data_IF_258651498734
#
_entry.id   IF_258651498734
#
_cell.length_a   1.000
_cell.length_b   1.000
_cell.length_c   1.000
_cell.angle_alpha   90.00
_cell.angle_beta   90.00
_cell.angle_gamma   90.00
#
_symmetry.space_group_name_H-M   'P 1'
#
loop_
_entity.id
_entity.type
_entity.pdbx_description
1 polymer ?
#
# COMPACT_ATOMS: atom_id res chain seq x y z
N UNK A 1 -82.39 -21.20 18.76
CA UNK A 1 -82.90 -21.41 16.76
C UNK A 1 -81.81 -20.63 16.84
N UNK A 2 -81.20 -20.63 15.74
CA UNK A 2 -80.54 -20.52 14.58
C UNK A 2 -79.22 -19.80 14.74
N UNK A 3 -78.10 -20.04 14.51
CA UNK A 3 -77.09 -20.05 13.20
C UNK A 3 -76.03 -18.58 12.88
N UNK A 4 -75.17 -18.81 13.15
CA UNK A 4 -74.49 -18.14 11.62
C UNK A 4 -73.03 -16.75 11.92
N UNK A 5 -71.80 -17.62 11.99
CA UNK A 5 -70.59 -16.92 11.41
C UNK A 5 -70.49 -15.44 12.42
N UNK A 6 -69.38 -14.61 11.85
CA UNK A 6 -68.11 -15.27 10.93
C UNK A 6 -66.88 -14.88 11.55
N UNK A 7 -66.05 -15.17 11.85
CA UNK A 7 -64.44 -15.77 11.24
C UNK A 7 -63.49 -14.39 11.31
N UNK A 8 -62.44 -14.90 11.20
CA UNK A 8 -61.10 -14.27 11.16
C UNK A 8 -60.46 -13.57 12.41
N UNK A 9 -59.04 -13.95 13.03
CA UNK A 9 -58.19 -14.84 12.40
C UNK A 9 -57.02 -14.47 13.19
N UNK A 10 -56.66 -15.25 14.22
CA UNK A 10 -54.91 -14.92 14.59
C UNK A 10 -54.69 -16.42 15.45
N UNK A 11 -53.57 -16.65 15.80
CA UNK A 11 -52.82 -17.77 16.76
C UNK A 11 -52.80 -18.93 16.03
N UNK A 12 -51.53 -19.53 16.33
CA UNK A 12 -50.15 -19.58 16.71
C UNK A 12 -50.03 -20.99 16.54
N UNK A 13 -48.41 -21.50 16.48
CA UNK A 13 -47.16 -22.69 16.89
C UNK A 13 -48.21 -24.14 16.89
N UNK A 14 -47.23 -24.67 16.48
CA UNK A 14 -46.95 -26.25 17.32
C UNK A 14 -47.49 -27.16 16.17
N UNK A 15 -47.46 -28.14 15.62
CA UNK A 15 -47.24 -29.36 15.71
C UNK A 15 -45.94 -30.39 15.47
N UNK A 16 -45.22 -30.62 16.39
CA UNK A 16 -44.37 -31.67 16.20
C UNK A 16 -45.24 -33.23 16.99
N UNK A 17 -45.19 -34.12 16.22
CA UNK A 17 -45.13 -35.81 16.75
C UNK A 17 -46.35 -37.04 15.86
N UNK A 18 -45.52 -37.69 15.68
CA UNK A 18 -45.86 -38.89 16.00
C UNK A 18 -46.73 -39.53 14.57
N UNK A 19 -45.56 -40.45 13.50
CA UNK A 19 -45.56 -42.17 13.87
C UNK A 19 -46.90 -42.62 13.04
N UNK A 20 -46.68 -43.94 12.52
CA UNK A 20 -45.79 -44.47 11.67
C UNK A 20 -46.61 -45.89 10.85
N UNK A 21 -46.33 -46.20 9.78
CA UNK A 21 -46.07 -47.78 9.04
C UNK A 21 -46.83 -47.72 7.77
N UNK A 22 -46.40 -48.62 7.08
CA UNK A 22 -47.24 -49.16 6.08
C UNK A 22 -46.38 -48.86 4.70
N UNK A 23 -45.71 -50.02 4.34
CA UNK A 23 -45.78 -50.52 2.88
C UNK A 23 -45.46 -49.47 1.50
N UNK A 24 -44.02 -49.78 1.31
CA UNK A 24 -43.67 -50.49 -0.16
C UNK A 24 -44.18 -49.62 -1.59
N UNK A 25 -43.79 -49.05 -2.24
CA UNK A 25 -43.84 -49.04 -3.37
C UNK A 25 -42.98 -48.68 -4.30
N UNK A 26 -42.04 -49.00 -4.59
CA UNK A 26 -40.97 -48.84 -5.99
C UNK A 26 -40.79 -47.34 -6.95
N UNK A 27 -39.89 -46.55 -6.39
CA UNK A 27 -39.87 -45.66 -7.56
C UNK A 27 -38.61 -44.92 -6.94
N UNK A 28 -37.23 -44.97 -8.01
CA UNK A 28 -36.57 -44.13 -8.56
C UNK A 28 -35.17 -43.99 -7.15
N UNK A 29 -34.21 -45.30 -8.12
CA UNK A 29 -32.71 -45.03 -7.98
C UNK A 29 -32.46 -43.95 -8.49
N UNK A 30 -32.51 -42.70 -7.51
CA UNK A 30 -31.92 -41.25 -8.15
C UNK A 30 -31.09 -40.67 -6.96
N UNK A 31 -30.68 -41.65 -5.88
CA UNK A 31 -29.25 -40.83 -5.44
C UNK A 31 -28.48 -42.04 -5.11
N UNK A 32 -27.67 -42.28 -5.80
CA UNK A 32 -26.54 -42.74 -6.10
C UNK A 32 -25.90 -41.98 -7.39
N UNK A 33 -25.28 -40.72 -7.16
CA UNK A 33 -23.99 -40.35 -7.82
C UNK A 33 -23.77 -38.68 -6.89
N UNK A 34 -23.91 -38.45 -5.64
CA UNK A 34 -23.29 -37.08 -5.32
C UNK A 34 -22.26 -37.74 -4.20
N UNK A 35 -21.39 -38.48 -4.83
CA UNK A 35 -20.09 -38.98 -4.04
C UNK A 35 -18.98 -38.40 -4.50
N UNK A 36 -18.44 -36.95 -4.35
CA UNK A 36 -16.86 -36.59 -4.08
C UNK A 36 -16.26 -35.92 -6.25
N UNK A 37 -17.31 -34.81 -6.49
CA UNK A 37 -16.41 -33.51 -6.81
C UNK A 37 -16.38 -32.67 -5.78
N UNK A 38 -15.85 -33.46 -4.99
CA UNK A 38 -14.23 -33.23 -4.20
C UNK A 38 -13.86 -32.71 -5.32
N UNK A 39 -13.55 -31.13 -5.52
CA UNK A 39 -12.45 -30.29 -6.42
C UNK A 39 -11.31 -31.08 -6.35
N UNK A 40 -10.49 -32.20 -7.12
CA UNK A 40 -9.08 -31.99 -7.77
C UNK A 40 -8.82 -30.89 -7.79
N UNK A 41 -8.46 -29.83 -6.74
CA UNK A 41 -7.45 -29.18 -7.17
C UNK A 41 -6.61 -29.81 -7.89
N UNK A 42 -6.03 -29.67 -9.03
CA UNK A 42 -5.32 -30.45 -9.70
C UNK A 42 -3.90 -29.41 -9.02
N UNK A 43 -3.24 -30.54 -8.01
CA UNK A 43 -2.00 -29.94 -7.18
C UNK A 43 -0.84 -29.94 -8.79
N UNK A 44 -1.11 -28.73 -9.76
CA UNK A 44 -0.25 -28.60 -10.74
C UNK A 44 0.82 -28.65 -10.33
N UNK A 45 2.03 -30.17 -10.35
CA UNK A 45 3.44 -29.79 -10.19
C UNK A 45 3.83 -28.40 -9.81
N UNK A 46 4.50 -28.20 -8.96
CA UNK A 46 5.42 -26.80 -9.29
C UNK A 46 6.28 -26.92 -10.28
N UNK A 47 6.51 -25.90 -10.90
CA UNK A 47 7.74 -26.57 -12.59
C UNK A 47 8.98 -25.92 -11.38
N UNK A 48 9.78 -26.84 -11.35
CA UNK A 48 11.33 -26.69 -10.19
C UNK A 48 12.36 -26.17 -11.14
N UNK A 49 12.83 -25.01 -10.78
CA UNK A 49 13.94 -24.47 -11.47
C UNK A 49 15.44 -25.61 -11.89
N UNK A 50 15.40 -26.03 -11.38
CA UNK A 50 16.68 -27.39 -11.08
C UNK A 50 16.51 -28.38 -12.25
N UNK A 51 15.12 -28.88 -12.72
CA UNK A 51 14.26 -30.01 -12.76
C UNK A 51 13.97 -29.97 -13.95
N UNK A 52 13.30 -28.53 -14.26
CA UNK A 52 12.57 -28.61 -15.71
C UNK A 52 13.07 -26.81 -16.23
N UNK A 53 13.62 -26.20 -15.30
CA UNK A 53 14.02 -24.63 -16.70
C UNK A 53 15.90 -24.79 -16.96
N UNK A 54 16.24 -25.70 -16.11
CA UNK A 54 17.70 -25.51 -16.40
C UNK A 54 18.00 -26.63 -17.42
N UNK A 55 17.13 -28.02 -17.71
CA UNK A 55 17.79 -28.69 -18.97
C UNK A 55 17.42 -28.08 -20.38
N UNK A 56 16.58 -26.90 -19.78
CA UNK A 56 16.04 -25.85 -21.28
C UNK A 56 17.16 -25.11 -21.47
N UNK A 57 17.59 -24.45 -20.27
CA UNK A 57 18.86 -23.31 -20.34
C UNK A 57 19.83 -24.19 -21.41
N UNK A 58 20.16 -25.58 -20.83
CA UNK A 58 21.57 -26.20 -21.06
C UNK A 58 21.31 -26.53 -22.65
N UNK A 59 20.20 -27.00 -22.81
CA UNK A 59 20.03 -27.33 -24.82
C UNK A 59 19.95 -26.52 -25.55
N UNK A 60 19.50 -25.43 -24.90
CA UNK A 60 19.06 -24.37 -26.16
C UNK A 60 19.54 -22.64 -25.82
N UNK A 61 19.75 -22.40 -24.73
CA UNK A 61 20.25 -21.22 -24.38
C UNK A 61 22.17 -21.19 -24.14
N UNK A 62 22.53 -21.80 -23.18
CA UNK A 62 23.88 -21.95 -22.91
C UNK A 62 24.80 -21.83 -24.22
N UNK A 63 25.17 -22.20 -24.98
CA UNK A 63 25.38 -22.14 -26.49
C UNK A 63 25.65 -20.64 -27.24
N UNK A 64 24.62 -20.03 -26.82
CA UNK A 64 24.97 -18.10 -27.26
C UNK A 64 25.00 -17.38 -25.52
N UNK A 65 24.16 -18.10 -24.49
CA UNK A 65 24.42 -17.21 -23.55
C UNK A 65 24.95 -18.07 -22.07
N UNK A 66 26.37 -18.16 -22.24
CA UNK A 66 27.21 -19.31 -21.65
C UNK A 66 29.18 -19.31 -22.10
N UNK A 67 29.28 -19.10 -20.85
CA UNK A 67 31.23 -19.07 -20.89
C UNK A 67 31.41 -18.10 -21.47
N UNK A 68 32.36 -18.68 -22.62
CA UNK A 68 32.98 -17.92 -23.63
C UNK A 68 32.21 -16.88 -24.64
N UNK A 69 31.10 -17.61 -24.59
CA UNK A 69 30.02 -16.55 -25.91
C UNK A 69 28.77 -16.24 -24.49
N UNK A 70 28.83 -14.54 -24.14
CA UNK A 70 28.22 -14.19 -23.94
C UNK A 70 27.30 -12.78 -24.38
N UNK A 71 26.44 -13.33 -25.62
CA UNK A 71 25.68 -12.53 -26.29
C UNK A 71 24.81 -11.68 -25.73
N UNK A 72 24.40 -10.37 -25.58
CA UNK A 72 23.45 -9.84 -25.39
C UNK A 72 24.34 -9.37 -23.25
N UNK A 73 25.34 -9.76 -23.37
CA UNK A 73 25.84 -9.54 -21.65
C UNK A 73 25.20 -10.79 -20.68
N UNK A 74 23.84 -11.27 -21.13
CA UNK A 74 23.58 -12.45 -20.68
C UNK A 74 24.40 -13.71 -20.49
N UNK A 75 24.50 -14.43 -18.99
CA UNK A 75 25.01 -15.61 -18.66
C UNK A 75 24.24 -16.40 -18.19
N UNK A 76 23.40 -17.54 -18.73
CA UNK A 76 22.87 -18.41 -18.19
C UNK A 76 24.16 -19.32 -17.58
N UNK A 77 25.00 -19.75 -18.02
CA UNK A 77 26.24 -20.51 -17.13
C UNK A 77 26.31 -20.09 -15.77
N UNK A 78 25.96 -19.38 -15.30
CA UNK A 78 26.05 -19.08 -13.78
C UNK A 78 24.82 -19.02 -12.96
N UNK A 79 23.48 -19.59 -13.37
CA UNK A 79 22.45 -19.60 -12.77
C UNK A 79 22.17 -21.49 -13.10
N UNK A 80 22.36 -21.90 -11.70
CA UNK A 80 22.24 -23.24 -11.85
C UNK A 80 21.46 -23.32 -10.69
N UNK A 81 20.99 -22.73 -9.56
CA UNK A 81 19.94 -22.88 -8.48
C UNK A 81 18.92 -21.76 -8.76
N UNK A 82 18.07 -22.56 -8.21
CA UNK A 82 16.32 -20.92 -8.20
C UNK A 82 16.67 -20.19 -7.43
N UNK A 83 17.46 -20.11 -6.18
CA UNK A 83 18.43 -18.80 -5.61
C UNK A 83 19.33 -17.88 -6.48
N UNK A 84 19.65 -18.41 -7.54
CA UNK A 84 21.11 -17.99 -8.58
C UNK A 84 19.18 -17.20 -9.88
N UNK A 85 18.40 -17.95 -9.88
CA UNK A 85 17.54 -17.57 -10.64
C UNK A 85 16.58 -15.92 -10.08
N UNK A 86 16.64 -16.13 -9.05
CA UNK A 86 15.71 -14.94 -7.93
C UNK A 86 16.47 -14.11 -7.81
N UNK A 87 18.23 -14.62 -7.19
CA UNK A 87 19.00 -12.97 -6.96
C UNK A 87 19.01 -12.16 -8.75
N UNK A 88 19.12 -13.00 -9.78
CA UNK A 88 18.46 -12.44 -11.31
C UNK A 88 17.09 -12.25 -11.90
N UNK A 89 15.83 -12.31 -10.97
CA UNK A 89 14.62 -11.99 -11.34
C UNK A 89 14.42 -10.57 -12.13
N UNK A 90 14.65 -9.98 -12.31
CA UNK A 90 14.79 -9.09 -13.30
C UNK A 90 15.02 -9.46 -14.86
N UNK A 91 16.07 -10.29 -14.53
CA UNK A 91 16.48 -10.63 -16.19
C UNK A 91 14.99 -11.83 -17.13
N UNK A 92 14.55 -12.06 -15.97
CA UNK A 92 13.42 -13.20 -16.55
C UNK A 92 11.98 -12.80 -17.01
N UNK A 93 12.11 -11.69 -16.75
CA UNK A 93 10.83 -10.81 -17.23
C UNK A 93 11.43 -10.62 -18.68
N UNK A 94 12.24 -10.54 -19.10
CA UNK A 94 13.04 -10.10 -20.60
C UNK A 94 13.19 -11.21 -21.02
N UNK A 95 13.49 -12.60 -20.25
CA UNK A 95 13.39 -13.85 -20.86
C UNK A 95 12.59 -14.77 -21.51
N UNK A 96 11.10 -14.18 -20.72
CA UNK A 96 9.81 -14.33 -21.42
C UNK A 96 9.44 -13.84 -22.41
N UNK A 97 9.47 -12.36 -22.06
CA UNK A 97 8.76 -11.87 -23.28
C UNK A 97 9.85 -12.08 -24.86
N UNK A 98 11.14 -12.41 -24.95
CA UNK A 98 11.92 -12.82 -26.22
C UNK A 98 11.08 -14.03 -26.51
N UNK A 99 11.08 -14.92 -25.47
CA UNK A 99 10.64 -16.65 -25.62
C UNK A 99 9.41 -16.61 -26.12
N UNK A 100 8.69 -15.84 -25.30
CA UNK A 100 6.94 -15.97 -26.10
C UNK A 100 6.50 -15.58 -27.69
N UNK A 101 7.71 -14.22 -27.87
CA UNK A 101 7.87 -13.77 -29.03
C UNK A 101 8.45 -14.05 -30.11
N UNK A 102 8.97 -15.29 -29.77
CA UNK A 102 9.55 -16.57 -30.54
C UNK A 102 10.90 -16.13 -31.28
N UNK A 103 11.67 -14.85 -30.63
CA UNK A 103 12.91 -14.17 -30.86
C UNK A 103 14.18 -15.14 -30.58
N UNK A 104 13.86 -15.84 -29.55
CA UNK A 104 14.55 -16.39 -28.95
C UNK A 104 14.52 -18.35 -28.60
N UNK A 105 15.32 -19.43 -29.47
CA UNK A 105 16.69 -19.13 -29.91
C UNK A 105 16.21 -18.34 -31.45
N UNK A 106 17.17 -17.92 -31.90
CA UNK A 106 17.19 -17.19 -33.46
C UNK A 106 16.92 -18.17 -34.26
N UNK A 107 16.27 -17.70 -35.38
CA UNK A 107 15.83 -18.35 -36.85
C UNK A 107 16.72 -19.74 -37.04
N UNK A 108 18.24 -19.53 -36.69
CA UNK A 108 18.83 -20.10 -37.40
C UNK A 108 19.40 -21.66 -36.41
N UNK A 109 18.88 -21.93 -34.91
CA UNK A 109 18.56 -22.75 -34.42
C UNK A 109 17.65 -23.20 -34.08
N UNK A 110 17.51 -24.66 -33.74
CA UNK A 110 16.48 -25.28 -32.81
C UNK A 110 15.43 -24.62 -31.98
N UNK A 111 13.97 -24.53 -32.32
CA UNK A 111 13.48 -23.49 -31.39
C UNK A 111 12.55 -24.12 -30.38
N UNK A 112 12.23 -23.47 -29.36
CA UNK A 112 11.54 -24.29 -28.40
C UNK A 112 10.24 -24.85 -28.37
N UNK A 113 9.86 -26.18 -27.87
CA UNK A 113 8.60 -26.99 -27.65
C UNK A 113 7.38 -25.38 -27.46
N UNK A 114 6.72 -25.83 -27.58
CA UNK A 114 5.25 -24.96 -26.88
C UNK A 114 5.45 -25.49 -25.75
N UNK A 115 5.98 -26.50 -25.14
CA UNK A 115 5.81 -27.19 -23.89
C UNK A 115 7.09 -26.69 -23.42
N UNK A 116 7.90 -26.23 -23.43
CA UNK A 116 9.24 -25.91 -22.94
C UNK A 116 8.53 -24.02 -22.80
N UNK A 117 8.21 -23.47 -23.62
CA UNK A 117 7.91 -22.16 -23.72
C UNK A 117 6.98 -21.75 -22.63
N UNK A 118 6.11 -23.26 -22.19
CA UNK A 118 4.86 -22.45 -21.26
C UNK A 118 5.89 -23.19 -19.91
N UNK A 119 6.69 -23.56 -20.01
CA UNK A 119 6.82 -23.89 -18.75
C UNK A 119 8.27 -22.81 -18.13
N UNK A 120 8.64 -22.52 -18.56
CA UNK A 120 9.53 -21.28 -18.35
C UNK A 120 8.32 -19.96 -17.90
N UNK A 121 7.71 -20.07 -18.63
CA UNK A 121 6.41 -19.04 -18.33
C UNK A 121 5.82 -19.03 -17.27
N UNK A 122 5.17 -20.38 -17.24
CA UNK A 122 4.70 -21.01 -15.54
C UNK A 122 5.64 -20.74 -14.61
N UNK A 123 7.12 -21.17 -14.53
CA UNK A 123 7.97 -21.21 -13.64
C UNK A 123 7.92 -19.28 -12.96
N UNK A 124 8.28 -18.51 -14.30
CA UNK A 124 8.26 -17.02 -13.88
C UNK A 124 6.91 -16.67 -13.19
N UNK A 125 5.61 -16.82 -13.61
CA UNK A 125 4.30 -16.42 -13.28
C UNK A 125 4.62 -17.11 -11.41
N UNK A 126 4.79 -18.50 -11.40
CA UNK A 126 4.65 -18.96 -9.53
C UNK A 126 5.58 -17.83 -8.83
N UNK A 127 7.02 -17.26 -9.44
CA UNK A 127 8.12 -17.03 -8.56
C UNK A 127 7.27 -15.31 -8.75
N UNK A 128 6.76 -14.82 -9.42
CA UNK A 128 6.18 -13.33 -9.23
C UNK A 128 4.95 -13.59 -8.32
N UNK A 129 4.38 -14.32 -8.63
CA UNK A 129 2.85 -15.43 -7.63
C UNK A 129 3.33 -15.47 -6.26
N UNK A 130 4.85 -16.09 -5.85
CA UNK A 130 5.37 -16.67 -4.55
C UNK A 130 5.05 -15.60 -3.51
N UNK A 131 4.89 -15.73 -2.11
CA UNK A 131 4.72 -14.88 -1.26
C UNK A 131 6.25 -14.27 -0.73
N UNK A 132 6.36 -12.97 -1.43
CA UNK A 132 7.89 -12.34 -0.73
C UNK A 132 7.68 -12.63 0.47
N UNK A 133 8.61 -13.28 1.21
CA UNK A 133 8.85 -13.65 2.72
C UNK A 133 8.73 -11.99 3.19
N UNK A 134 7.34 -11.12 3.49
CA UNK A 134 7.63 -9.92 4.22
C UNK A 134 9.00 -10.22 5.21
N UNK A 135 10.16 -9.50 4.79
CA UNK A 135 11.01 -9.78 5.97
C UNK A 135 10.58 -7.54 6.24
N UNK A 136 9.88 -7.50 7.19
CA UNK A 136 9.96 -6.17 7.70
C UNK A 136 10.97 -6.04 8.73
N UNK A 137 11.90 -5.03 8.92
CA UNK A 137 12.64 -4.81 10.12
C UNK A 137 11.79 -5.01 10.66
N UNK A 138 12.58 -5.67 12.26
CA UNK A 138 11.60 -5.60 13.33
C UNK A 138 10.97 -4.24 14.13
N UNK A 139 11.32 -3.53 13.56
CA UNK A 139 10.33 -2.11 13.50
C UNK A 139 9.00 -2.17 12.57
N UNK A 140 8.16 -2.66 13.82
CA UNK A 140 6.80 -2.13 13.03
C UNK A 140 6.41 -1.36 13.69
N UNK A 141 6.36 0.01 12.18
CA UNK A 141 6.52 1.46 12.50
C UNK A 141 5.18 1.55 13.46
N UNK A 142 5.61 1.93 14.49
CA UNK A 142 4.69 2.39 15.47
C UNK A 142 4.55 4.25 14.88
N UNK A 143 2.97 3.77 15.17
CA UNK A 143 2.32 5.38 14.62
C UNK A 143 3.06 6.19 15.62
N UNK A 144 2.32 7.76 15.45
CA UNK A 144 2.67 8.16 16.48
C UNK A 144 0.55 8.55 17.45
N UNK A 145 1.69 9.10 18.68
CA UNK A 145 -0.05 9.08 19.86
C UNK A 145 -0.50 10.70 19.15
N UNK A 146 -2.05 10.88 19.63
CA UNK A 146 -2.71 12.04 18.98
C UNK A 146 -1.65 13.41 19.97
N UNK A 147 -1.06 13.11 20.89
CA UNK A 147 -0.62 14.21 21.61
C UNK A 147 1.17 14.51 21.06
N UNK A 148 1.96 13.11 20.85
CA UNK A 148 2.81 13.11 20.04
C UNK A 148 2.79 13.76 18.27
N UNK A 149 1.96 13.27 17.82
CA UNK A 149 1.35 14.03 16.39
C UNK A 149 1.38 15.12 16.60
N UNK A 150 0.51 15.85 17.63
CA UNK A 150 -0.20 17.40 17.96
C UNK A 150 1.91 18.02 17.95
N UNK A 151 2.32 17.28 18.82
CA UNK A 151 3.71 18.25 19.34
C UNK A 151 4.37 18.20 17.67
N UNK A 152 4.56 16.97 17.26
CA UNK A 152 5.30 17.46 15.95
C UNK A 152 4.62 18.24 14.76
N UNK A 153 3.11 18.36 14.27
CA UNK A 153 2.58 19.12 14.07
C UNK A 153 3.29 21.13 14.09
N UNK A 154 3.58 20.90 15.65
CA UNK A 154 3.44 21.98 16.50
C UNK A 154 4.85 22.62 16.22
N UNK A 155 5.95 21.57 16.43
CA UNK A 155 7.61 21.63 15.64
C UNK A 155 7.79 21.54 14.72
N UNK A 156 6.99 21.28 13.62
CA UNK A 156 7.33 21.62 11.72
C UNK A 156 6.68 23.15 11.98
N UNK A 157 5.51 23.23 11.92
CA UNK A 157 4.75 24.15 11.12
C UNK A 157 4.81 25.47 12.55
N UNK A 158 5.73 25.21 13.15
CA UNK A 158 5.98 26.92 14.73
C UNK A 158 4.22 27.06 14.84
N UNK A 159 2.98 26.52 14.78
CA UNK A 159 1.81 26.37 15.73
C UNK A 159 1.12 25.43 15.79
N UNK A 160 -0.22 25.61 16.54
CA UNK A 160 -1.00 24.10 16.72
C UNK A 160 -1.97 24.59 15.84
N UNK A 161 -2.80 23.47 16.12
CA UNK A 161 -4.10 22.88 15.07
C UNK A 161 -5.02 23.55 15.65
N UNK A 162 -5.93 24.16 15.82
CA UNK A 162 -6.58 24.65 16.37
C UNK A 162 -8.15 24.77 15.59
N UNK A 163 -9.30 23.99 16.63
CA UNK A 163 -10.67 24.14 16.04
C UNK A 163 -11.23 25.49 15.77
N UNK A 164 -11.73 25.60 14.53
CA UNK A 164 -12.57 26.89 14.54
C UNK A 164 -13.88 26.95 15.11
N UNK A 165 -14.15 26.29 16.54
CA UNK A 165 -15.62 26.87 17.35
C UNK A 165 -16.10 27.67 17.53
N UNK A 166 -17.08 28.59 16.79
CA UNK A 166 -17.30 29.52 17.12
C UNK A 166 -17.95 28.96 18.97
N UNK A 167 -17.74 30.07 19.84
CA UNK A 167 -17.83 29.61 21.39
C UNK A 167 -19.38 29.23 21.50
N UNK A 168 -19.70 27.89 21.41
CA UNK A 168 -20.87 27.55 22.43
C UNK A 168 -20.75 27.56 23.19
N UNK A 169 -21.97 29.00 23.51
CA UNK A 169 -21.99 29.08 25.22
C UNK A 169 -21.66 28.65 26.09
N UNK A 170 -22.50 27.49 26.06
CA UNK A 170 -22.69 26.36 27.19
C UNK A 170 -21.18 24.86 27.43
N UNK A 171 -20.40 25.42 26.57
CA UNK A 171 -19.77 23.62 27.10
C UNK A 171 -18.08 24.64 27.45
N UNK A 172 -17.93 23.88 28.59
CA UNK A 172 -16.91 24.26 29.40
C UNK A 172 -15.73 23.75 28.77
N UNK A 173 -14.58 24.74 28.26
CA UNK A 173 -13.33 24.19 27.71
C UNK A 173 -13.59 22.69 27.06
N UNK A 174 -14.44 22.78 26.00
CA UNK A 174 -13.59 21.95 24.54
C UNK A 174 -12.41 21.51 24.73
N UNK A 175 -12.16 20.42 23.65
CA UNK A 175 -10.60 20.29 23.33
C UNK A 175 -9.96 21.34 21.89
N UNK A 176 -9.39 21.99 22.62
CA UNK A 176 -8.97 23.29 21.76
C UNK A 176 -8.46 22.83 20.40
N UNK A 177 -7.35 21.77 20.37
CA UNK A 177 -6.92 21.27 19.06
C UNK A 177 -7.50 20.11 18.38
N UNK A 178 -7.62 20.79 17.04
CA UNK A 178 -7.78 19.79 16.64
C UNK A 178 -7.54 18.10 16.26
N UNK A 179 -6.16 18.43 16.07
CA UNK A 179 -5.62 17.28 16.10
C UNK A 179 -6.01 16.26 17.35
N UNK A 180 -6.21 16.85 18.80
CA UNK A 180 -6.52 15.67 19.55
C UNK A 180 -8.13 15.39 19.74
N UNK A 181 -9.38 16.26 18.69
CA UNK A 181 -10.24 15.95 18.65
C UNK A 181 -11.23 15.03 17.64
N UNK A 182 -9.92 15.12 16.43
CA UNK A 182 -9.88 13.93 15.36
C UNK A 182 -9.11 12.85 15.91
N UNK A 183 -7.93 12.97 15.97
CA UNK A 183 -7.84 11.13 16.22
C UNK A 183 -8.13 10.86 17.96
N UNK A 184 -8.25 9.40 17.90
CA UNK A 184 -8.74 8.61 19.03
C UNK A 184 -7.79 8.38 20.11
N UNK A 185 -8.19 8.82 20.88
CA UNK A 185 -7.58 8.63 22.27
C UNK A 185 -6.88 7.09 22.64
N UNK A 186 -5.46 7.46 23.02
CA UNK A 186 -4.48 6.32 22.49
C UNK A 186 -4.72 5.60 23.72
N UNK A 187 -4.62 3.94 23.21
CA UNK A 187 -4.51 2.91 24.54
C UNK A 187 -2.84 3.25 25.45
N UNK A 188 -3.00 2.81 26.33
CA UNK A 188 -2.29 2.77 27.56
C UNK A 188 -0.94 1.78 27.06
N UNK A 189 0.24 1.94 27.06
CA UNK A 189 1.08 0.80 26.92
C UNK A 189 1.43 -0.21 28.09
N UNK A 190 2.01 -0.81 28.01
CA UNK A 190 2.33 -2.18 28.95
C UNK A 190 2.99 -1.30 30.32
N UNK A 191 3.63 -0.44 30.02
CA UNK A 191 4.07 0.74 30.84
C UNK A 191 3.46 1.68 31.81
N UNK A 192 2.24 1.81 30.89
CA UNK A 192 1.12 2.58 31.81
C UNK A 192 1.18 4.03 31.09
N UNK A 193 2.05 4.14 30.03
CA UNK A 193 2.45 5.40 29.03
C UNK A 193 1.66 5.20 27.91
N UNK A 194 1.20 6.16 26.84
CA UNK A 194 0.71 6.75 26.01
C UNK A 194 1.52 6.82 24.57
N UNK A 195 2.80 7.30 25.41
CA UNK A 195 3.65 6.70 23.92
C UNK A 195 4.44 5.62 23.83
N UNK A 196 4.53 4.94 24.92
CA UNK A 196 4.72 3.00 24.58
C UNK A 196 3.81 2.16 24.25
N UNK A 197 3.03 2.36 23.38
CA UNK A 197 1.92 1.92 22.90
C UNK A 197 2.30 0.71 21.33
N UNK A 198 2.43 -0.12 21.56
CA UNK A 198 3.05 -1.71 21.17
C UNK A 198 1.73 -2.27 20.86
N UNK A 199 0.67 -1.63 21.20
CA UNK A 199 -1.05 -1.86 20.62
C UNK A 199 -1.79 -0.83 19.94
N UNK A 200 -1.20 0.27 18.93
CA UNK A 200 -1.72 1.19 18.85
C UNK A 200 -1.20 0.85 16.58
N UNK A 201 -2.42 0.12 16.46
CA UNK A 201 -1.74 0.14 14.64
C UNK A 201 -2.57 1.35 13.53
N UNK A 202 -2.13 1.31 12.75
CA UNK A 202 -2.09 2.56 12.22
C UNK A 202 -3.16 1.85 11.13
N UNK A 203 -4.76 1.98 11.37
CA UNK A 203 -5.22 1.48 10.17
C UNK A 203 -5.42 2.48 8.91
N UNK A 204 -6.29 2.49 7.96
CA UNK A 204 -6.67 3.20 7.04
C UNK A 204 -7.52 4.31 7.14
N UNK A 205 -8.71 4.33 7.72
CA UNK A 205 -9.29 5.31 8.55
C UNK A 205 -8.22 6.15 9.61
N UNK A 206 -7.17 5.89 9.85
CA UNK A 206 -6.73 6.68 10.38
C UNK A 206 -5.38 7.51 9.86
N UNK A 207 -5.09 6.92 9.10
CA UNK A 207 -4.16 7.31 8.17
C UNK A 207 -4.86 8.30 7.44
N UNK A 208 -5.58 8.21 7.00
CA UNK A 208 -6.78 9.66 6.38
C UNK A 208 -6.75 10.71 7.29
N UNK A 209 -6.90 10.44 8.86
CA UNK A 209 -6.93 11.21 9.45
C UNK A 209 -5.74 12.27 9.63
N UNK A 210 -4.89 11.26 9.75
CA UNK A 210 -3.47 11.93 9.86
C UNK A 210 -2.90 12.59 8.27
N UNK A 211 -3.08 12.37 7.36
CA UNK A 211 -3.64 12.76 6.14
C UNK A 211 -3.75 14.15 6.00
N UNK A 212 -5.13 14.09 6.67
CA UNK A 212 -6.08 15.53 6.44
C UNK A 212 -6.14 16.49 7.60
N UNK A 213 -5.32 16.20 8.43
CA UNK A 213 -4.20 17.01 9.50
C UNK A 213 -2.96 17.89 9.28
N UNK A 214 -2.31 16.76 7.92
CA UNK A 214 -1.36 17.36 7.51
C UNK A 214 -1.71 18.29 6.60
N UNK A 215 -2.62 18.26 5.61
CA UNK A 215 -3.34 19.05 4.67
C UNK A 215 -3.72 20.22 5.27
N UNK A 216 -3.96 20.18 6.14
CA UNK A 216 -4.80 21.28 7.42
C UNK A 216 -3.81 21.99 7.40
N UNK A 217 -2.70 21.77 8.05
CA UNK A 217 -1.17 22.21 8.87
C UNK A 217 -0.83 23.11 7.63
N UNK A 218 -0.56 22.47 6.21
CA UNK A 218 -0.15 23.05 5.02
C UNK A 218 -1.34 24.02 4.87
N UNK A 219 -2.64 23.69 4.79
CA UNK A 219 -3.10 25.07 4.24
C UNK A 219 -2.99 26.01 4.92
N UNK A 220 -2.95 25.76 6.20
CA UNK A 220 -3.11 27.05 7.52
C UNK A 220 -1.68 27.96 6.97
N UNK A 221 -0.35 26.96 7.36
CA UNK A 221 0.87 27.85 6.83
C UNK A 221 0.59 28.78 5.75
N UNK A 222 0.22 28.48 4.74
CA UNK A 222 0.19 29.21 3.71
C UNK A 222 -1.10 30.20 3.56
N UNK A 223 -1.94 30.27 4.89
CA UNK A 223 -3.05 31.30 4.74
C UNK A 223 -2.69 32.67 5.00
N UNK A 224 -3.33 33.58 4.42
CA UNK A 224 -3.16 34.89 5.35
C UNK A 224 -3.27 35.43 6.82
N UNK A 225 -3.34 34.53 7.47
CA UNK A 225 -3.54 34.98 8.86
C UNK A 225 -2.47 34.34 9.48
N UNK A 226 -1.43 33.51 8.67
CA UNK A 226 -0.22 32.64 9.53
C UNK A 226 1.24 33.07 8.54
N UNK A 227 1.11 33.98 8.52
CA UNK A 227 2.13 34.55 7.87
C UNK A 227 3.30 34.90 8.79
N UNK A 228 3.03 34.74 10.22
CA UNK A 228 4.15 34.78 11.26
C UNK A 228 5.07 33.43 11.22
N UNK A 229 4.40 32.46 10.88
CA UNK A 229 4.55 31.08 10.89
C UNK A 229 5.66 30.66 9.76
N UNK A 230 5.22 31.23 8.53
CA UNK A 230 5.56 30.90 7.13
C UNK A 230 7.24 31.52 7.08
N UNK A 231 6.96 33.07 7.44
CA UNK A 231 8.48 34.22 8.00
C UNK A 231 9.47 33.35 8.88
N UNK A 232 8.74 33.05 10.01
CA UNK A 232 10.06 31.63 10.82
C UNK A 232 10.75 30.59 9.65
N UNK A 233 10.08 30.07 9.09
CA UNK A 233 10.56 28.49 8.43
C UNK A 233 11.14 29.38 6.94
N UNK A 234 10.68 30.38 6.12
CA UNK A 234 11.73 31.36 5.41
C UNK A 234 13.11 31.66 5.51
N UNK A 235 13.16 32.33 7.07
CA UNK A 235 14.20 33.55 7.31
C UNK A 235 14.20 34.55 6.25
N UNK A 236 13.09 35.76 6.58
CA UNK A 236 13.61 37.07 6.15
C UNK A 236 12.55 37.66 6.48
N UNK A 237 12.03 38.81 6.15
CA UNK A 237 11.52 40.19 6.07
C UNK A 237 10.51 39.97 5.00
N UNK A 238 8.97 39.60 5.47
CA UNK A 238 8.22 39.42 4.63
C UNK A 238 7.75 41.47 4.89
N UNK A 239 7.65 42.18 3.44
CA UNK A 239 7.07 43.55 3.44
C UNK A 239 5.20 42.82 4.15
N UNK A 240 4.57 44.24 4.56
CA UNK A 240 3.20 44.13 5.28
C UNK A 240 2.53 43.90 3.93
N UNK A 241 3.35 44.73 2.90
CA UNK A 241 2.02 44.20 1.03
C UNK A 241 2.02 42.79 0.60
N UNK A 242 3.05 41.83 0.90
CA UNK A 242 3.43 40.47 0.46
C UNK A 242 2.48 39.75 0.84
N UNK A 243 2.10 39.15 -0.81
CA UNK A 243 1.02 37.79 -0.84
C UNK A 243 2.14 36.78 -1.67
N UNK A 244 1.47 35.86 -1.34
CA UNK A 244 1.54 34.58 -2.06
C UNK A 244 1.85 34.51 -4.00
N UNK A 245 1.16 35.71 -4.42
CA UNK A 245 1.56 36.11 -5.59
C UNK A 245 3.02 36.14 -5.89
N UNK A 246 3.57 37.08 -4.75
CA UNK A 246 5.07 37.22 -4.75
C UNK A 246 5.91 36.01 -4.22
N UNK A 247 5.56 34.85 -4.13
CA UNK A 247 6.43 34.18 -3.56
C UNK A 247 7.60 33.26 -4.41
N UNK A 248 8.44 33.59 -3.92
CA UNK A 248 9.88 33.80 -4.61
C UNK A 248 10.77 32.03 -4.65
N UNK A 249 11.41 31.76 -5.84
CA UNK A 249 12.02 30.99 -5.46
C UNK A 249 13.38 30.47 -4.77
N UNK A 250 13.87 31.64 -4.20
CA UNK A 250 14.74 31.74 -3.30
C UNK A 250 13.87 31.48 -2.01
N UNK A 251 12.71 32.03 -1.79
CA UNK A 251 11.83 31.66 -0.78
C UNK A 251 11.31 30.50 -0.55
N UNK A 252 11.24 29.50 -1.62
CA UNK A 252 10.47 28.24 -1.65
C UNK A 252 11.96 27.19 -1.64
N UNK A 253 12.83 27.53 -1.99
CA UNK A 253 14.44 27.21 -1.38
C UNK A 253 14.71 27.24 0.17
N UNK A 254 14.67 28.23 0.62
CA UNK A 254 14.56 28.44 2.12
C UNK A 254 13.47 27.36 2.88
N UNK A 255 12.89 28.06 2.34
CA UNK A 255 11.45 26.72 2.69
C UNK A 255 11.66 25.32 3.28
N UNK A 256 12.43 24.65 2.28
CA UNK A 256 12.61 23.15 1.40
C UNK A 256 13.80 23.31 2.64
N UNK A 257 14.89 23.85 2.42
CA UNK A 257 15.82 23.70 3.35
C UNK A 257 15.43 23.66 4.96
N UNK A 258 14.62 24.40 5.41
CA UNK A 258 14.33 24.34 6.84
C UNK A 258 13.55 23.44 7.05
N UNK A 259 12.40 23.30 6.29
CA UNK A 259 11.38 21.87 6.81
C UNK A 259 11.64 21.00 6.41
N UNK A 260 12.08 20.21 5.18
CA UNK A 260 12.47 19.15 5.12
C UNK A 260 13.69 18.77 6.00
N UNK A 261 14.73 18.69 6.26
CA UNK A 261 15.35 18.34 7.55
C UNK A 261 14.70 18.15 9.06
N UNK A 262 13.58 18.82 9.01
CA UNK A 262 12.83 19.00 10.60
C UNK A 262 12.05 17.93 10.32
N UNK A 263 10.99 17.52 8.52
CA UNK A 263 10.47 16.58 8.58
C UNK A 263 10.82 15.37 8.82
N UNK A 264 12.00 15.13 8.11
CA UNK A 264 12.71 13.92 8.19
C UNK A 264 13.57 13.53 9.75
N UNK A 265 13.74 14.05 10.77
CA UNK A 265 14.26 14.57 11.54
C UNK A 265 15.50 13.88 11.40
N UNK A 266 16.04 13.82 10.37
CA UNK A 266 17.86 13.56 10.30
C UNK A 266 18.58 14.79 9.28
N UNK A 267 19.58 14.65 9.24
CA UNK A 267 20.01 15.29 8.54
C UNK A 267 19.86 14.98 6.64
N UNK A 268 19.67 15.73 5.90
CA UNK A 268 19.61 15.62 4.32
C UNK A 268 20.75 16.02 3.50
N UNK A 269 21.83 15.31 2.80
CA UNK A 269 22.49 15.80 1.76
C UNK A 269 21.85 16.70 1.09
N UNK A 270 22.95 18.21 0.89
CA UNK A 270 22.43 19.01 0.19
C UNK A 270 22.06 18.61 -1.84
N UNK A 271 22.41 17.32 -1.79
CA UNK A 271 22.17 16.69 -3.76
C UNK A 271 20.16 16.42 -3.38
N UNK A 272 20.15 15.96 -2.32
CA UNK A 272 18.94 15.41 -2.02
C UNK A 272 17.94 16.58 -2.51
N UNK A 273 18.26 17.83 -1.91
CA UNK A 273 17.54 18.93 -1.63
C UNK A 273 17.32 19.83 -3.00
N UNK A 274 18.68 19.80 -3.62
CA UNK A 274 18.83 20.33 -4.99
C UNK A 274 17.96 19.23 -5.65
N UNK A 275 17.54 17.75 -5.80
CA UNK A 275 16.58 17.16 -6.90
C UNK A 275 15.69 17.44 -6.30
N UNK A 276 15.05 17.84 -4.77
CA UNK A 276 13.62 18.43 -4.61
C UNK A 276 13.23 20.08 -5.13
N UNK A 277 14.26 20.53 -5.26
CA UNK A 277 14.00 22.09 -5.74
C UNK A 277 14.20 22.08 -7.29
N UNK A 278 14.95 20.79 -8.11
CA UNK A 278 14.78 21.24 -9.25
C UNK A 278 13.40 20.67 -10.22
N UNK A 279 12.36 20.28 -9.23
CA UNK A 279 11.42 19.99 -9.47
C UNK A 279 10.22 21.49 -10.05
N UNK A 280 10.76 22.46 -8.59
CA UNK A 280 10.33 23.75 -8.86
C UNK A 280 10.94 24.40 -9.39
N UNK A 281 12.10 24.52 -10.23
CA UNK A 281 12.66 25.49 -10.53
C UNK A 281 12.02 26.09 -12.00
N UNK A 282 11.98 27.22 -12.24
CA UNK A 282 11.28 28.52 -13.05
C UNK A 282 10.39 28.71 -12.64
N UNK A 283 9.37 28.50 -11.26
CA UNK A 283 8.66 28.95 -10.99
C UNK A 283 7.64 29.74 -10.28
N UNK A 284 6.92 30.64 -10.21
CA UNK A 284 6.83 31.65 -8.94
C UNK A 284 5.75 31.85 -8.24
N UNK A 285 4.76 32.73 -7.47
CA UNK A 285 3.53 33.27 -6.90
C UNK A 285 2.94 31.52 -6.99
N UNK A 286 1.42 31.77 -6.89
CA UNK A 286 0.40 30.87 -6.27
C UNK A 286 1.04 29.42 -7.02
N UNK A 287 1.76 29.15 -8.25
CA UNK A 287 1.74 28.15 -8.79
C UNK A 287 2.90 27.34 -7.86
N UNK A 288 4.17 28.21 -7.43
CA UNK A 288 5.59 27.09 -6.80
C UNK A 288 4.61 27.12 -5.71
N UNK A 289 3.67 28.24 -4.70
CA UNK A 289 2.69 27.72 -3.75
C UNK A 289 1.97 26.31 -3.76
N UNK A 290 1.55 26.02 -4.71
CA UNK A 290 0.36 24.67 -5.16
C UNK A 290 1.39 23.38 -5.01
N UNK A 291 2.43 23.80 -5.93
CA UNK A 291 3.93 22.42 -5.42
C UNK A 291 4.30 22.10 -4.36
N UNK A 292 4.53 23.77 -3.61
CA UNK A 292 4.75 23.13 -2.22
C UNK A 292 3.84 22.69 -1.38
N UNK A 293 2.50 22.30 -1.71
CA UNK A 293 1.60 21.90 -0.79
C UNK A 293 1.01 20.44 -1.39
N UNK A 294 1.65 20.09 -2.45
CA UNK A 294 1.29 18.18 -3.10
C UNK A 294 2.70 17.71 -3.35
#
# INVERSE_FOLDING_TARGET
MRSGKVSGGLAVLSLILREPTARVGSSLVFVTVVLFVVGRSQMSAEVAFEEDIRPILEGSCLKCHGGERVKGSVDFGKIRTDADADAQFELWETVVEVVEAGEMPPEDHPQLTPEDKKKIAEWYESRLAAPVELRPGVFKPRRLSGPEYRNTLRSLFGFDLEVVVAEAQQTVAGEQSLVLKLLPKDPTGDSGFVNDTHRAPLSSALWEQYAFLTEAALEKLFAPKQRAGLKALIGGELPDEWSLEDFSAEQADALVRSFVPRALRRDVPDSRLQRALEAIGGRSGLELVRILKF
#
